data_IF_585778978906
#
_entry.id   IF_585778978906
#
_cell.length_a   1.000
_cell.length_b   1.000
_cell.length_c   1.000
_cell.angle_alpha   90.00
_cell.angle_beta   90.00
_cell.angle_gamma   90.00
#
_symmetry.space_group_name_H-M   'P 1'
#
loop_
_entity.id
_entity.type
_entity.pdbx_description
1 polymer ?
#
# COMPACT_ATOMS: atom_id res chain seq x y z
N UNK A 1 -13.88 -22.46 -7.55
CA UNK A 1 -12.77 -21.84 -8.16
C UNK A 1 -11.85 -21.21 -7.80
N UNK A 2 -10.63 -21.71 -7.99
CA UNK A 2 -9.52 -21.27 -8.02
C UNK A 2 -9.18 -19.87 -8.51
N UNK A 3 -8.40 -19.32 -7.94
CA UNK A 3 -7.35 -17.69 -9.03
C UNK A 3 -7.09 -17.77 -10.55
N UNK A 4 -6.29 -18.87 -10.26
CA UNK A 4 -5.94 -19.19 -11.32
C UNK A 4 -6.98 -19.61 -12.43
N UNK A 5 -7.57 -20.85 -12.18
CA UNK A 5 -9.20 -21.23 -13.45
C UNK A 5 -9.90 -20.18 -13.50
N UNK A 6 -10.28 -19.06 -12.53
CA UNK A 6 -10.95 -18.09 -13.02
C UNK A 6 -10.40 -16.79 -13.83
N UNK A 7 -8.61 -16.91 -14.26
CA UNK A 7 -8.04 -15.64 -14.76
C UNK A 7 -7.97 -16.61 -16.22
N UNK A 8 -7.65 -17.90 -16.48
CA UNK A 8 -7.54 -18.77 -17.23
C UNK A 8 -8.69 -18.70 -17.99
N UNK A 9 -10.13 -19.00 -17.66
CA UNK A 9 -11.44 -18.64 -18.16
C UNK A 9 -11.82 -17.35 -18.63
N UNK A 10 -10.88 -15.86 -17.87
CA UNK A 10 -11.69 -14.73 -18.29
C UNK A 10 -10.83 -14.91 -19.51
N UNK A 11 -9.40 -15.16 -19.93
CA UNK A 11 -8.78 -14.93 -20.75
C UNK A 11 -9.21 -16.13 -22.07
N UNK A 12 -9.30 -17.16 -21.86
CA UNK A 12 -10.38 -18.10 -23.04
C UNK A 12 -11.21 -16.67 -23.73
N UNK A 13 -12.40 -16.31 -22.43
CA UNK A 13 -13.66 -15.46 -22.82
C UNK A 13 -13.08 -14.25 -23.75
N UNK A 14 -12.32 -14.06 -23.12
CA UNK A 14 -11.59 -12.17 -23.69
C UNK A 14 -11.36 -12.66 -25.14
N UNK A 15 -10.33 -13.63 -25.16
CA UNK A 15 -9.84 -14.54 -26.71
C UNK A 15 -10.59 -14.75 -27.68
N UNK A 16 -11.77 -15.06 -27.55
CA UNK A 16 -12.45 -15.63 -28.31
C UNK A 16 -13.31 -14.74 -28.95
N UNK A 17 -13.77 -13.81 -27.86
CA UNK A 17 -14.59 -12.14 -28.10
C UNK A 17 -14.01 -11.65 -29.12
N UNK A 18 -12.75 -11.32 -29.24
CA UNK A 18 -12.03 -10.15 -29.88
C UNK A 18 -11.96 -11.13 -31.36
N UNK A 19 -11.15 -12.29 -30.91
CA UNK A 19 -10.40 -13.13 -32.06
C UNK A 19 -11.22 -14.13 -33.24
N UNK A 20 -12.62 -14.45 -32.29
CA UNK A 20 -13.25 -15.56 -33.66
C UNK A 20 -14.91 -14.75 -33.37
N UNK A 21 -15.22 -14.07 -32.45
CA UNK A 21 -16.99 -13.74 -32.35
C UNK A 21 -17.13 -11.90 -32.84
N UNK A 22 -15.59 -11.22 -33.26
CA UNK A 22 -15.39 -10.27 -33.56
C UNK A 22 -16.05 -8.97 -32.84
N UNK A 23 -16.11 -8.85 -31.75
CA UNK A 23 -17.20 -8.27 -30.65
C UNK A 23 -18.35 -8.73 -30.49
N UNK A 24 -18.92 -9.57 -30.78
CA UNK A 24 -20.36 -9.84 -30.47
C UNK A 24 -20.65 -11.01 -29.12
N UNK A 25 -21.22 -10.13 -28.46
CA UNK A 25 -21.67 -10.97 -27.16
C UNK A 25 -22.53 -12.25 -27.11
N UNK A 26 -23.61 -11.91 -27.77
CA UNK A 26 -24.60 -13.42 -28.32
C UNK A 26 -23.78 -14.42 -28.70
N UNK A 27 -22.54 -14.33 -29.62
CA UNK A 27 -22.30 -15.44 -30.22
C UNK A 27 -20.92 -16.35 -29.29
N UNK A 28 -20.39 -15.13 -28.71
CA UNK A 28 -19.74 -15.37 -27.30
C UNK A 28 -19.83 -16.29 -26.52
N UNK A 29 -21.71 -15.86 -25.57
CA UNK A 29 -22.02 -16.42 -25.05
C UNK A 29 -22.79 -17.95 -24.97
N UNK A 30 -23.41 -17.91 -26.77
CA UNK A 30 -23.93 -19.58 -27.36
C UNK A 30 -22.97 -20.17 -27.14
N UNK A 31 -21.46 -20.27 -27.11
CA UNK A 31 -20.35 -20.86 -27.25
C UNK A 31 -20.11 -21.24 -25.84
N UNK A 32 -19.90 -20.36 -25.02
CA UNK A 32 -19.65 -20.23 -23.14
C UNK A 32 -20.78 -20.77 -22.73
N UNK A 33 -21.96 -21.04 -23.26
CA UNK A 33 -22.83 -21.75 -22.30
C UNK A 33 -23.12 -23.38 -22.91
N UNK A 34 -22.30 -23.44 -23.35
CA UNK A 34 -21.90 -25.28 -23.83
C UNK A 34 -20.87 -25.46 -22.88
N UNK A 35 -20.02 -25.04 -22.12
CA UNK A 35 -19.38 -25.36 -21.52
C UNK A 35 -19.50 -24.89 -20.48
N UNK A 36 -20.50 -24.69 -19.92
CA UNK A 36 -21.68 -24.29 -18.04
C UNK A 36 -21.58 -23.33 -17.99
N UNK A 37 -20.88 -22.63 -19.01
CA UNK A 37 -20.51 -21.01 -18.05
C UNK A 37 -21.99 -20.50 -17.51
N UNK A 38 -22.20 -19.41 -16.77
CA UNK A 38 -22.96 -18.76 -16.63
C UNK A 38 -22.95 -17.24 -16.94
N UNK A 39 -24.36 -16.35 -17.75
CA UNK A 39 -24.10 -15.62 -18.26
C UNK A 39 -23.76 -14.23 -17.86
N UNK A 40 -23.88 -14.30 -16.40
CA UNK A 40 -23.85 -13.09 -16.10
C UNK A 40 -22.01 -12.93 -15.86
N UNK A 41 -20.95 -14.32 -15.85
CA UNK A 41 -19.85 -14.38 -15.67
C UNK A 41 -19.43 -13.83 -17.11
N UNK A 42 -19.71 -14.04 -17.85
CA UNK A 42 -19.28 -13.83 -19.34
C UNK A 42 -19.96 -12.64 -19.73
N UNK A 43 -20.19 -12.18 -19.15
CA UNK A 43 -20.87 -10.72 -19.71
C UNK A 43 -20.27 -10.01 -19.02
N UNK A 44 -19.58 -10.09 -17.19
CA UNK A 44 -18.62 -9.03 -16.52
C UNK A 44 -17.57 -8.95 -17.10
N UNK A 45 -16.62 -10.43 -17.06
CA UNK A 45 -15.56 -10.68 -18.31
C UNK A 45 -15.66 -9.63 -19.63
N UNK A 46 -16.54 -9.77 -20.09
CA UNK A 46 -16.14 -9.26 -21.81
C UNK A 46 -16.45 -7.09 -21.33
N UNK A 47 -17.58 -6.90 -20.67
CA UNK A 47 -17.21 -5.48 -19.75
C UNK A 47 -16.12 -5.15 -19.62
N UNK A 48 -15.49 -5.53 -18.31
CA UNK A 48 -14.45 -5.15 -17.73
C UNK A 48 -13.24 -5.32 -18.97
N UNK A 49 -12.78 -6.45 -19.91
CA UNK A 49 -12.08 -6.62 -21.52
C UNK A 49 -12.38 -5.21 -21.86
N UNK A 50 -13.82 -4.91 -22.08
CA UNK A 50 -14.05 -3.45 -23.18
C UNK A 50 -13.28 -2.49 -22.27
N UNK A 51 -13.60 -2.64 -21.13
CA UNK A 51 -13.37 -0.95 -20.25
C UNK A 51 -11.76 -0.71 -20.17
N UNK A 52 -11.34 -1.90 -19.74
CA UNK A 52 -9.96 -1.72 -18.99
C UNK A 52 -8.62 -2.71 -19.68
N UNK A 53 -9.29 -3.42 -20.92
CA UNK A 53 -8.54 -4.35 -21.53
C UNK A 53 -7.75 -5.30 -20.54
N UNK A 54 -8.47 -5.69 -19.31
CA UNK A 54 -7.01 -6.53 -18.54
C UNK A 54 -8.28 -7.66 -17.96
N UNK A 55 -7.89 -8.86 -18.34
CA UNK A 55 -8.26 -10.23 -18.02
C UNK A 55 -7.67 -10.73 -16.55
N UNK A 56 -6.95 -9.87 -16.40
CA UNK A 56 -6.76 -10.35 -14.42
C UNK A 56 -7.20 -9.57 -13.59
N UNK A 57 -7.47 -9.82 -12.41
CA UNK A 57 -7.93 -9.02 -11.00
C UNK A 57 -7.33 -7.53 -11.07
N UNK A 58 -8.43 -6.47 -11.40
CA UNK A 58 -7.96 -5.31 -10.85
C UNK A 58 -7.67 -5.11 -9.55
N UNK A 59 -6.33 -4.42 -8.70
CA UNK A 59 -6.58 -4.06 -7.52
C UNK A 59 -8.03 -3.45 -7.22
N UNK A 60 -8.05 -4.18 -6.12
CA UNK A 60 -9.40 -3.48 -5.36
C UNK A 60 -9.13 -2.36 -4.52
N UNK A 61 -10.23 -1.19 -4.28
CA UNK A 61 -10.23 -0.24 -3.43
C UNK A 61 -9.84 -0.81 -2.06
N UNK A 62 -9.20 -0.75 -1.46
CA UNK A 62 -8.82 -1.15 -0.03
C UNK A 62 -9.98 -0.15 1.21
N UNK A 63 -9.47 -0.61 2.19
CA UNK A 63 -10.52 0.42 3.13
C UNK A 63 -9.49 1.46 3.58
N UNK A 64 -9.96 2.71 3.15
CA UNK A 64 -9.55 4.21 3.62
C UNK A 64 -8.52 3.82 5.22
N UNK A 65 -7.41 4.76 4.84
CA UNK A 65 -6.28 4.68 5.64
C UNK A 65 -6.68 5.97 6.93
N UNK A 66 -6.05 5.74 7.81
CA UNK A 66 -6.40 6.38 9.26
C UNK A 66 -5.47 8.15 8.93
N UNK A 67 -4.10 7.63 8.32
CA UNK A 67 -3.16 8.67 7.69
C UNK A 67 -2.65 9.19 6.64
N UNK A 68 -3.15 10.20 6.39
CA UNK A 68 -3.42 10.86 4.92
C UNK A 68 -1.82 10.98 4.48
N UNK A 69 -1.27 11.26 3.53
CA UNK A 69 -0.01 11.57 2.63
C UNK A 69 0.75 12.92 3.48
N UNK A 70 0.36 13.92 3.71
CA UNK A 70 0.25 14.92 4.32
C UNK A 70 0.92 14.59 6.15
N UNK A 71 -0.03 13.71 6.86
CA UNK A 71 0.48 13.41 7.85
C UNK A 71 1.25 13.00 7.93
N UNK A 72 1.79 11.55 7.02
CA UNK A 72 2.64 10.51 6.89
C UNK A 72 4.06 11.16 6.22
N UNK A 73 4.30 12.71 6.45
CA UNK A 73 5.59 13.10 5.41
C UNK A 73 5.49 13.98 6.90
N UNK A 74 4.56 14.04 7.36
CA UNK A 74 5.23 15.00 8.35
C UNK A 74 5.70 14.45 9.97
N UNK A 75 4.91 13.12 9.78
CA UNK A 75 5.34 12.24 10.98
C UNK A 75 7.06 11.91 10.23
N UNK A 76 7.17 11.83 8.99
CA UNK A 76 8.46 10.80 8.74
C UNK A 76 9.79 12.37 9.05
N UNK A 77 9.25 13.48 8.58
CA UNK A 77 9.99 14.82 8.90
C UNK A 77 10.59 14.88 10.23
N UNK A 78 9.11 15.11 11.31
CA UNK A 78 9.70 14.56 12.85
C UNK A 78 10.57 13.68 12.97
N UNK A 79 10.54 12.16 12.80
CA UNK A 79 11.11 11.13 13.09
C UNK A 79 12.99 11.43 12.48
N UNK A 80 12.57 11.98 11.29
CA UNK A 80 14.82 12.17 11.15
C UNK A 80 15.00 13.46 11.22
N UNK A 81 14.38 14.72 12.01
CA UNK A 81 14.98 15.34 12.14
C UNK A 81 15.29 14.89 14.10
N UNK A 82 14.64 14.89 14.87
CA UNK A 82 14.44 14.16 15.90
C UNK A 82 14.38 12.75 16.13
N UNK A 83 15.58 12.40 16.35
CA UNK A 83 16.29 10.88 16.96
C UNK A 83 15.59 10.54 18.25
N UNK A 84 15.20 9.52 18.29
CA UNK A 84 14.72 8.54 19.57
C UNK A 84 13.35 9.52 20.02
N UNK A 85 12.21 10.12 19.57
CA UNK A 85 10.83 10.25 19.57
C UNK A 85 10.06 8.97 19.57
N UNK A 86 9.36 8.96 20.98
CA UNK A 86 8.83 7.66 20.81
C UNK A 86 7.47 7.53 19.97
N UNK A 87 6.89 6.37 19.34
CA UNK A 87 6.08 5.97 18.67
C UNK A 87 4.33 6.77 19.66
N UNK A 88 4.50 6.23 20.60
CA UNK A 88 3.42 6.60 21.90
C UNK A 88 3.01 8.00 21.60
N UNK A 89 4.01 9.24 21.65
CA UNK A 89 3.87 10.42 21.79
C UNK A 89 3.70 11.09 19.83
N UNK A 90 4.12 10.31 18.97
CA UNK A 90 3.79 10.84 17.46
C UNK A 90 1.54 10.06 17.54
N UNK A 91 1.61 8.50 18.21
CA UNK A 91 0.64 8.33 17.93
C UNK A 91 -0.72 9.37 19.09
N UNK A 92 -0.60 9.78 20.02
CA UNK A 92 -1.18 11.00 20.58
C UNK A 92 -1.42 12.27 19.63
N UNK A 93 -0.21 13.10 18.92
CA UNK A 93 -0.58 14.06 18.35
C UNK A 93 -1.48 13.59 17.26
N UNK A 94 -1.32 12.50 16.36
CA UNK A 94 -2.27 12.10 15.33
C UNK A 94 -3.21 11.63 15.52
N UNK A 95 -3.74 11.21 17.06
CA UNK A 95 -5.33 10.37 17.07
C UNK A 95 -5.31 8.90 16.31
N UNK A 96 -4.22 8.42 16.39
CA UNK A 96 -3.92 6.86 15.88
C UNK A 96 -3.27 5.70 16.85
N UNK A 97 -3.23 4.80 17.15
CA UNK A 97 -2.59 3.70 17.38
C UNK A 97 -1.00 3.74 17.03
N UNK A 98 -0.10 3.66 18.00
CA UNK A 98 1.10 3.50 18.40
C UNK A 98 1.91 2.40 16.84
N UNK A 99 0.89 1.35 17.06
CA UNK A 99 1.33 0.55 15.95
C UNK A 99 1.35 1.05 14.59
N UNK A 100 0.28 1.78 14.07
CA UNK A 100 -0.62 2.30 12.88
C UNK A 100 1.07 3.55 12.49
N UNK A 101 1.70 4.59 13.36
CA UNK A 101 2.55 4.85 13.21
C UNK A 101 3.55 4.27 12.73
N UNK A 102 4.36 3.18 13.76
CA UNK A 102 5.12 1.95 12.99
C UNK A 102 5.22 1.64 12.00
N UNK A 103 3.82 0.62 11.37
CA UNK A 103 3.68 0.26 10.47
C UNK A 103 3.88 1.34 9.04
N UNK A 104 3.49 2.71 9.33
CA UNK A 104 3.17 4.05 7.99
C UNK A 104 4.76 4.03 8.16
N UNK A 105 5.39 4.32 9.06
CA UNK A 105 7.05 4.47 8.60
C UNK A 105 7.88 3.61 8.02
N UNK A 106 7.52 2.31 8.60
CA UNK A 106 8.39 1.02 7.85
C UNK A 106 7.80 0.99 5.71
N UNK A 107 6.10 0.89 6.51
CA UNK A 107 5.56 0.56 4.42
C UNK A 107 5.84 1.77 3.82
N UNK A 108 6.01 2.93 4.46
CA UNK A 108 5.26 4.02 3.50
C UNK A 108 6.60 4.86 3.35
N UNK A 109 7.12 5.25 3.58
CA UNK A 109 8.30 6.31 4.37
C UNK A 109 9.96 5.79 3.96
N UNK A 110 9.98 4.30 4.68
CA UNK A 110 11.18 3.95 4.58
C UNK A 110 12.13 3.97 5.47
N UNK A 111 11.62 4.72 6.50
CA UNK A 111 12.56 5.40 7.66
C UNK A 111 12.51 4.14 8.49
N UNK A 112 13.59 3.47 9.15
CA UNK A 112 13.56 3.04 9.98
C UNK A 112 13.66 3.34 11.58
N UNK A 113 12.76 3.54 12.59
CA UNK A 113 13.36 4.58 13.85
C UNK A 113 14.84 4.06 14.20
N UNK A 114 15.13 5.49 14.65
CA UNK A 114 16.69 5.02 15.35
C UNK A 114 16.66 5.35 16.66
N UNK A 115 17.45 4.28 17.60
CA UNK A 115 17.76 4.20 19.18
C UNK A 115 18.06 5.69 19.23
N UNK A 116 18.04 6.24 20.62
CA UNK A 116 18.21 7.26 20.94
C UNK A 116 20.09 6.70 21.36
N UNK A 117 20.99 7.61 20.19
CA UNK A 117 22.00 7.84 20.78
C UNK A 117 23.05 8.08 22.07
N UNK A 118 23.45 7.90 22.80
CA UNK A 118 24.12 8.65 24.25
C UNK A 118 25.16 9.46 24.13
N UNK A 119 24.62 11.13 24.04
CA UNK A 119 25.87 11.85 23.45
C UNK A 119 27.28 11.48 24.42
N UNK A 120 28.61 11.32 23.65
CA UNK A 120 29.64 11.04 23.77
C UNK A 120 30.21 12.19 25.16
N UNK A 121 31.17 11.51 26.04
CA UNK A 121 31.65 11.81 27.56
C UNK A 121 32.40 13.05 26.95
N UNK A 122 32.29 13.83 27.61
CA UNK A 122 33.12 15.36 26.83
C UNK A 122 34.46 15.36 27.01
N UNK A 123 35.00 15.83 25.88
CA UNK A 123 36.38 16.13 26.16
C UNK A 123 37.19 16.55 26.94
N UNK A 124 38.43 16.60 27.39
CA UNK A 124 39.17 17.75 28.66
C UNK A 124 39.08 19.51 28.08
N UNK A 125 38.92 19.70 26.99
CA UNK A 125 38.51 20.85 26.56
C UNK A 125 36.91 21.50 26.85
N UNK A 126 36.25 20.05 26.24
CA UNK A 126 34.90 20.79 26.68
C UNK A 126 34.44 20.42 27.84
N UNK A 127 34.36 19.48 28.89
CA UNK A 127 34.50 19.93 30.18
C UNK A 127 35.20 20.76 30.97
N UNK A 128 36.05 21.54 30.41
CA UNK A 128 36.45 22.82 30.90
C UNK A 128 35.79 24.08 30.75
N UNK A 129 35.00 23.92 29.59
CA UNK A 129 33.82 24.72 29.42
C UNK A 129 32.85 24.81 30.05
N UNK A 130 32.27 23.52 30.00
CA UNK A 130 30.96 23.30 30.68
C UNK A 130 30.92 23.60 32.02
N UNK A 131 32.37 22.89 32.43
CA UNK A 131 32.41 23.95 34.13
C UNK A 131 32.34 25.70 34.03
N UNK A 132 33.13 25.93 33.20
CA UNK A 132 33.35 27.58 33.44
C UNK A 132 31.94 27.95 32.91
N UNK A 133 30.99 27.67 32.38
CA UNK A 133 29.55 28.82 32.30
C UNK A 133 28.14 27.77 32.67
N UNK A 134 28.70 26.43 33.15
CA UNK A 134 27.12 25.54 33.64
C UNK A 134 27.38 26.16 35.19
N UNK A 135 27.89 26.62 35.74
CA UNK A 135 28.14 27.18 36.86
C UNK A 135 28.33 26.34 37.98
N UNK A 136 29.31 25.07 37.91
CA UNK A 136 29.79 23.61 38.75
C UNK A 136 30.67 24.23 40.04
#
# INVERSE_FOLDING_TARGET
MRKEEREALRLRVATFHNDTAGGNMKTTWNLKKKEGCCYSTVHRVIQRYVQFKATTDLPRSGRPRKLNNKQTKSIAFTVNNNSGISHRILSRRYNVDHRTIGRNLKQRTNIRPRQRIKAPKYVKNQEKRAQKHCGF
#
